data_IF_974391015657
#
_entry.id   IF_974391015657
#
_cell.length_a   1.000
_cell.length_b   1.000
_cell.length_c   1.000
_cell.angle_alpha   90.00
_cell.angle_beta   90.00
_cell.angle_gamma   90.00
#
_symmetry.space_group_name_H-M   'P 1'
#
loop_
_entity.id
_entity.type
_entity.pdbx_description
1 polymer ?
#
# COMPACT_ATOMS: atom_id res chain seq x y z
N UNK A 1 0.81 2.72 14.47
CA UNK A 1 -1.01 2.29 13.83
C UNK A 1 -2.04 3.08 14.75
N UNK A 2 -1.87 2.48 16.14
CA UNK A 2 -2.79 3.47 16.81
C UNK A 2 -3.42 4.94 17.11
N UNK A 3 -2.27 5.87 16.73
CA UNK A 3 -2.37 7.34 16.02
C UNK A 3 -2.71 7.49 15.10
N UNK A 4 -2.50 7.01 14.19
CA UNK A 4 -2.84 7.33 12.50
C UNK A 4 -4.52 6.60 13.11
N UNK A 5 -5.02 5.66 13.55
CA UNK A 5 -6.55 5.27 13.82
C UNK A 5 -7.23 6.32 14.40
N UNK A 6 -6.33 6.73 15.64
CA UNK A 6 -7.39 7.99 15.74
C UNK A 6 -7.64 9.26 15.21
N UNK A 7 -7.23 9.23 14.01
CA UNK A 7 -7.81 10.40 13.41
C UNK A 7 -8.68 9.78 12.77
N UNK A 8 -9.18 8.65 12.03
CA UNK A 8 -10.35 8.46 11.60
C UNK A 8 -11.96 8.29 12.59
N UNK A 9 -12.93 8.42 11.53
CA UNK A 9 -14.28 8.28 12.36
C UNK A 9 -14.31 6.99 13.50
N UNK A 10 -14.71 6.78 14.08
CA UNK A 10 -14.97 6.09 14.90
C UNK A 10 -15.95 4.30 14.55
N UNK A 11 -16.43 4.97 13.56
CA UNK A 11 -16.57 3.78 12.90
C UNK A 11 -16.05 2.78 11.82
N UNK A 12 -14.58 3.95 11.38
CA UNK A 12 -13.78 3.16 10.72
C UNK A 12 -12.15 2.69 11.88
N UNK A 13 -12.23 3.28 13.03
CA UNK A 13 -11.22 2.99 13.88
C UNK A 13 -10.95 1.34 14.37
N UNK A 14 -12.31 0.77 14.09
CA UNK A 14 -12.54 -0.89 14.64
C UNK A 14 -12.30 -1.78 13.13
N UNK A 15 -12.40 -1.12 12.03
CA UNK A 15 -13.18 -1.80 11.02
C UNK A 15 -12.18 -1.85 9.00
N UNK A 16 -11.64 -2.98 8.74
CA UNK A 16 -10.99 -2.73 7.77
C UNK A 16 -9.33 -3.37 7.63
N UNK A 17 -8.11 -2.87 6.74
CA UNK A 17 -7.05 -3.04 6.88
C UNK A 17 -6.33 -1.79 6.91
N UNK A 18 -5.58 -1.01 8.11
CA UNK A 18 -4.55 -0.18 7.61
C UNK A 18 -3.49 -0.67 7.32
N UNK A 19 -2.80 0.46 6.25
CA UNK A 19 -1.64 0.27 6.25
C UNK A 19 -1.32 1.00 6.30
N UNK A 20 0.66 1.60 6.50
CA UNK A 20 1.43 2.67 6.84
C UNK A 20 2.22 2.52 5.83
N UNK A 21 3.22 3.10 4.34
CA UNK A 21 4.70 3.30 4.16
C UNK A 21 5.28 4.46 4.35
N UNK A 22 6.56 4.12 4.82
CA UNK A 22 7.65 5.28 4.79
C UNK A 22 7.99 4.94 3.79
N UNK A 23 8.47 6.22 3.37
CA UNK A 23 8.85 6.78 1.84
C UNK A 23 10.26 7.60 2.17
N UNK A 24 11.06 6.90 1.63
CA UNK A 24 12.64 8.06 1.69
C UNK A 24 13.16 7.39 0.15
N UNK A 25 12.77 8.57 -0.71
CA UNK A 25 12.77 8.74 -1.91
C UNK A 25 13.53 9.84 -2.20
N UNK A 26 14.72 9.95 -2.80
CA UNK A 26 15.76 11.48 -3.45
C UNK A 26 14.82 12.10 -4.20
N UNK A 27 14.01 13.71 -3.52
CA UNK A 27 13.45 15.13 -4.29
C UNK A 27 11.98 14.39 -4.20
N UNK A 28 11.79 13.28 -3.04
CA UNK A 28 9.95 13.48 -2.74
C UNK A 28 9.83 13.93 -1.33
N UNK A 29 8.85 14.87 -1.43
CA UNK A 29 9.12 15.52 0.19
C UNK A 29 7.86 14.96 1.30
N UNK A 30 7.12 13.94 0.20
CA UNK A 30 6.65 12.24 1.41
C UNK A 30 7.20 11.43 1.70
N UNK A 31 7.49 11.73 3.00
CA UNK A 31 8.16 10.58 4.34
C UNK A 31 7.35 9.58 3.97
N UNK A 32 6.42 9.87 4.56
CA UNK A 32 5.09 8.45 5.12
C UNK A 32 3.81 8.78 4.01
N UNK A 33 3.19 7.77 3.91
CA UNK A 33 1.49 7.60 3.37
C UNK A 33 0.82 6.60 4.14
N UNK A 34 -0.13 7.13 4.50
CA UNK A 34 -1.18 5.75 5.23
C UNK A 34 -2.47 5.47 4.20
N UNK A 35 -2.63 3.86 4.14
CA UNK A 35 -3.78 3.67 3.13
C UNK A 35 -4.90 3.04 3.98
N UNK A 36 -6.14 2.58 3.98
CA UNK A 36 -7.50 2.34 4.41
C UNK A 36 -7.75 1.73 3.30
N UNK A 37 -8.43 0.17 3.50
CA UNK A 37 -9.04 -0.75 2.70
C UNK A 37 -10.52 0.04 2.14
N UNK A 38 -11.06 0.98 3.37
CA UNK A 38 -12.37 1.36 3.01
C UNK A 38 -12.24 2.97 3.41
N UNK A 39 -11.21 3.94 2.80
CA UNK A 39 -11.17 5.30 2.53
C UNK A 39 -10.70 5.53 0.90
N UNK A 40 -12.10 5.49 0.86
CA UNK A 40 -11.87 6.24 -0.78
C UNK A 40 -11.18 7.57 -1.21
N UNK A 41 -11.57 8.56 -0.25
CA UNK A 41 -11.18 10.10 -0.24
C UNK A 41 -10.35 10.39 0.30
N UNK A 42 -9.10 10.58 0.86
CA UNK A 42 -8.36 11.34 1.40
C UNK A 42 -8.78 11.76 2.65
N UNK A 43 -8.15 11.27 3.68
CA UNK A 43 -8.97 11.42 5.28
C UNK A 43 -8.31 11.35 6.31
N UNK A 44 -7.86 12.42 6.90
CA UNK A 44 -6.82 12.97 8.00
C UNK A 44 -5.00 12.47 7.06
N UNK A 45 -4.59 11.30 8.01
CA UNK A 45 -3.18 10.65 7.58
C UNK A 45 -3.41 9.78 6.27
N UNK A 46 -4.96 9.37 6.39
CA UNK A 46 -4.92 8.33 5.17
C UNK A 46 -5.24 8.47 3.78
N UNK A 47 -4.62 8.59 3.04
CA UNK A 47 -4.89 8.71 1.28
C UNK A 47 -5.99 7.71 1.03
N UNK A 48 -6.12 8.33 -0.03
CA UNK A 48 -7.59 7.95 -1.17
C UNK A 48 -7.32 7.21 -2.07
N UNK A 49 -8.49 7.07 -2.91
CA UNK A 49 -7.68 6.47 -4.67
C UNK A 49 -7.10 6.76 -5.24
N UNK A 50 -5.43 6.72 -5.78
CA UNK A 50 -4.61 7.06 -6.57
C UNK A 50 -4.83 7.06 -7.63
N UNK A 51 -4.89 7.79 -8.89
CA UNK A 51 -5.52 7.82 -10.26
C UNK A 51 -4.16 6.91 -10.81
N UNK A 52 -3.46 6.56 -10.62
CA UNK A 52 -2.53 5.40 -11.40
C UNK A 52 -2.97 3.98 -10.85
N UNK A 53 -3.52 3.65 -11.93
CA UNK A 53 -4.27 2.17 -11.63
C UNK A 53 -2.98 0.98 -11.83
N UNK A 54 -2.40 0.20 -11.19
CA UNK A 54 -1.89 -0.73 -11.06
C UNK A 54 -2.73 -2.33 -11.27
N UNK A 55 -2.40 -3.08 -11.73
CA UNK A 55 -2.99 -4.47 -12.11
C UNK A 55 -3.39 -5.22 -10.68
N UNK A 56 -4.40 -5.22 -10.14
CA UNK A 56 -4.78 -5.73 -9.04
C UNK A 56 -5.27 -7.35 -9.31
N UNK A 57 -5.57 -8.51 -8.93
CA UNK A 57 -5.71 -10.20 -8.78
C UNK A 57 -7.44 -9.66 -7.64
N UNK A 58 -8.41 -10.19 -8.30
CA UNK A 58 -9.54 -10.19 -7.47
C UNK A 58 -9.10 -12.04 -6.37
N UNK A 59 -9.06 -11.71 -5.13
CA UNK A 59 -8.32 -13.18 -4.20
C UNK A 59 -10.12 -13.55 -3.50
N UNK A 60 -10.17 -14.42 -3.34
CA UNK A 60 -11.24 -14.62 -2.67
C UNK A 60 -11.02 -14.03 -1.13
N UNK A 61 -12.13 -13.85 -0.22
CA UNK A 61 -11.78 -13.25 1.80
C UNK A 61 -12.00 -14.58 1.97
N UNK A 62 -11.63 -14.41 3.29
CA UNK A 62 -12.19 -15.47 4.05
C UNK A 62 -13.43 -16.25 4.40
N UNK A 63 -14.11 -15.64 3.90
CA UNK A 63 -15.58 -15.92 3.44
C UNK A 63 -16.07 -16.93 1.55
N UNK A 64 -14.97 -16.87 1.49
CA UNK A 64 -15.30 -17.10 0.19
C UNK A 64 -15.64 -16.43 -1.35
N UNK A 65 -15.75 -15.02 -0.76
CA UNK A 65 -16.47 -14.18 -2.31
C UNK A 65 -14.97 -13.50 -2.25
N UNK A 66 -14.94 -13.94 -3.76
CA UNK A 66 -13.96 -12.95 -4.62
C UNK A 66 -14.14 -11.22 -4.22
N UNK A 67 -13.09 -11.01 -4.11
CA UNK A 67 -13.29 -9.09 -3.39
C UNK A 67 -11.66 -8.72 -4.36
N UNK A 68 -12.40 -7.16 -5.42
CA UNK A 68 -11.00 -6.78 -6.12
C UNK A 68 -9.99 -6.75 -5.22
N UNK A 69 -8.76 -6.87 -5.12
CA UNK A 69 -7.75 -6.09 -4.07
C UNK A 69 -7.57 -4.81 -4.48
N UNK A 70 -8.01 -4.44 -5.39
CA UNK A 70 -7.72 -2.84 -5.87
C UNK A 70 -8.25 -1.88 -4.11
N UNK A 71 -8.77 -2.51 -3.41
CA UNK A 71 -9.41 -1.52 -2.01
C UNK A 71 -8.42 -1.89 -0.89
N UNK A 72 -7.41 -2.27 -1.18
CA UNK A 72 -6.33 -2.75 -0.54
C UNK A 72 -6.03 -1.58 -0.15
N UNK A 73 -5.18 -1.61 1.07
CA UNK A 73 -4.59 -0.35 1.88
C UNK A 73 -3.05 0.25 1.22
N UNK A 74 -2.51 -0.86 0.58
CA UNK A 74 -1.19 -0.91 0.36
C UNK A 74 -1.07 -0.91 -1.44
N UNK A 75 -2.26 -1.11 -1.96
CA UNK A 75 -2.34 -0.68 -3.37
C UNK A 75 -2.51 0.80 -3.58
N UNK A 76 -3.71 0.99 -2.39
CA UNK A 76 -3.97 2.80 -2.15
C UNK A 76 -2.43 3.52 -2.14
N UNK A 77 -1.82 3.12 -1.32
CA UNK A 77 0.00 3.34 -0.58
C UNK A 77 0.83 3.96 -2.28
N UNK A 78 0.80 2.63 -3.06
CA UNK A 78 1.60 1.82 -4.02
C UNK A 78 1.41 3.48 -5.36
N UNK A 79 0.07 3.04 -5.60
CA UNK A 79 -1.05 4.15 -6.61
C UNK A 79 -0.88 5.68 -6.25
N UNK A 80 -0.93 5.90 -4.93
CA UNK A 80 -0.69 7.49 -4.85
C UNK A 80 1.13 7.59 -4.80
N UNK A 81 1.78 6.73 -4.18
CA UNK A 81 3.18 6.85 -4.38
C UNK A 81 3.62 7.22 -6.17
N UNK A 82 2.98 6.38 -6.89
CA UNK A 82 3.51 5.88 -8.44
C UNK A 82 2.49 7.65 -9.16
N UNK A 83 1.93 8.38 -8.36
CA UNK A 83 1.08 9.42 -8.96
C UNK A 83 2.33 10.48 -8.45
N UNK A 84 2.85 10.65 -7.47
CA UNK A 84 3.41 11.79 -6.98
C UNK A 84 4.78 11.21 -7.76
N UNK A 85 5.61 10.57 -7.82
CA UNK A 85 6.76 9.80 -8.57
C UNK A 85 6.41 10.42 -10.30
N UNK A 86 5.09 10.08 -10.82
CA UNK A 86 4.89 10.58 -12.14
C UNK A 86 6.04 10.14 -13.38
N UNK A 87 6.13 10.86 -13.92
CA UNK A 87 7.35 10.06 -14.91
C UNK A 87 9.00 10.05 -14.05
N UNK A 88 9.08 10.15 -13.17
CA UNK A 88 10.46 10.10 -12.36
C UNK A 88 10.74 9.17 -12.23
N UNK A 89 11.12 8.00 -13.04
CA UNK A 89 11.62 6.93 -13.25
C UNK A 89 12.93 6.31 -12.89
N UNK A 90 13.61 7.41 -12.67
CA UNK A 90 15.58 7.46 -12.06
C UNK A 90 15.07 7.71 -10.58
N UNK A 91 13.81 8.54 -9.77
CA UNK A 91 13.65 8.44 -8.45
C UNK A 91 14.66 7.08 -7.78
N UNK A 92 15.76 7.21 -6.57
CA UNK A 92 16.25 6.47 -5.87
C UNK A 92 15.66 6.89 -4.26
N UNK A 93 15.53 5.26 -4.01
CA UNK A 93 14.97 5.40 -2.50
C UNK A 93 14.65 4.06 -2.22
N UNK A 94 14.15 4.23 -0.71
CA UNK A 94 13.46 2.77 -0.23
C UNK A 94 11.81 3.33 0.37
N UNK A 95 10.93 2.11 0.16
CA UNK A 95 9.83 2.22 0.37
C UNK A 95 9.65 1.48 1.17
N UNK A 96 9.08 1.73 2.64
CA UNK A 96 8.48 0.13 3.19
C UNK A 96 7.25 0.23 4.18
N UNK A 97 6.79 -0.60 3.96
CA UNK A 97 5.01 -0.53 3.81
C UNK A 97 4.96 -1.62 5.24
N UNK A 98 4.26 -0.97 5.86
CA UNK A 98 3.84 -1.78 7.22
C UNK A 98 1.94 -1.68 7.15
N UNK A 99 1.65 -3.08 7.24
CA UNK A 99 -0.36 -3.53 7.05
C UNK A 99 -0.31 -4.52 7.86
N UNK A 100 -1.39 -4.34 8.63
CA UNK A 100 -2.27 -4.76 10.09
C UNK A 100 -2.70 -5.69 9.71
N UNK A 101 -2.73 -6.43 8.54
CA UNK A 101 -2.78 -7.90 7.96
C UNK A 101 -1.84 -8.11 6.68
N UNK A 102 -1.37 -9.50 6.87
CA UNK A 102 -0.79 -9.83 5.61
C UNK A 102 -1.12 -9.60 4.52
N UNK A 103 -0.26 -8.68 3.72
CA UNK A 103 -0.24 -8.45 2.14
C UNK A 103 -0.30 -9.78 1.41
N UNK A 104 -1.29 -9.59 0.76
CA UNK A 104 -2.05 -10.89 -0.04
C UNK A 104 -0.88 -10.90 -1.24
N UNK A 105 -1.00 -11.88 -2.31
CA UNK A 105 -0.68 -11.84 -3.42
C UNK A 105 -0.49 -10.66 -4.43
N UNK A 106 -2.18 -10.31 -4.45
CA UNK A 106 -2.48 -9.25 -5.77
C UNK A 106 -1.57 -7.81 -5.17
N UNK A 107 -1.46 -7.54 -3.78
CA UNK A 107 -0.46 -6.26 -3.39
C UNK A 107 0.94 -6.43 -4.06
N UNK A 108 1.77 -7.61 -3.68
CA UNK A 108 2.96 -8.28 -4.08
C UNK A 108 3.36 -7.74 -5.76
N UNK A 109 2.17 -8.27 -6.34
CA UNK A 109 1.86 -7.86 -7.83
C UNK A 109 2.02 -6.30 -8.43
N UNK A 110 1.67 -5.85 -7.63
CA UNK A 110 1.44 -4.25 -7.48
C UNK A 110 2.76 -3.62 -7.50
N UNK A 111 3.02 -3.94 -5.85
CA UNK A 111 4.72 -4.02 -5.46
C UNK A 111 5.55 -4.52 -6.82
N UNK A 112 5.44 -5.57 -7.62
CA UNK A 112 6.23 -5.84 -9.02
C UNK A 112 6.27 -4.88 -10.01
N UNK A 113 4.93 -4.25 -10.30
CA UNK A 113 4.80 -3.68 -11.05
C UNK A 113 5.41 -2.11 -10.80
N UNK A 114 5.36 -1.58 -9.39
CA UNK A 114 5.85 -0.63 -9.14
C UNK A 114 7.45 -0.58 -9.25
N UNK A 115 8.20 -1.61 -8.48
CA UNK A 115 9.53 -2.02 -8.98
C UNK A 115 10.22 -2.02 -10.29
N UNK A 116 9.10 -2.52 -11.09
CA UNK A 116 9.75 -2.20 -12.76
C UNK A 116 9.60 -0.99 -13.01
N UNK A 117 8.90 0.05 -12.69
CA UNK A 117 8.70 1.15 -13.55
C UNK A 117 9.47 1.89 -12.50
N UNK A 118 9.51 1.65 -11.37
CA UNK A 118 11.52 2.31 -10.21
C UNK A 118 11.96 1.66 -9.71
N UNK A 119 13.21 0.99 -10.93
CA UNK A 119 14.08 -0.14 -10.55
C UNK A 119 14.93 0.42 -9.98
N UNK A 120 14.93 1.70 -9.31
CA UNK A 120 16.07 2.41 -8.26
C UNK A 120 15.20 2.11 -6.68
N UNK A 121 14.03 2.49 -6.54
CA UNK A 121 13.38 2.49 -5.75
C UNK A 121 13.43 0.66 -4.98
N UNK A 122 13.51 0.50 -3.73
CA UNK A 122 13.69 -0.91 -2.68
C UNK A 122 12.16 -0.71 -1.98
N UNK A 123 10.82 -1.54 -2.69
CA UNK A 123 10.19 -1.84 -1.58
C UNK A 123 9.76 -2.75 -0.61
N UNK A 124 10.02 -2.21 0.59
CA UNK A 124 9.71 -3.55 1.43
C UNK A 124 8.16 -3.84 2.14
N UNK A 125 7.68 -4.66 2.49
CA UNK A 125 6.31 -5.13 3.08
C UNK A 125 6.46 -6.28 4.07
N UNK A 126 6.10 -5.52 5.41
CA UNK A 126 6.09 -5.69 7.01
C UNK A 126 4.70 -5.97 6.99
N UNK A 127 4.54 -7.56 7.32
CA UNK A 127 3.21 -7.43 8.10
C UNK A 127 3.38 -7.10 9.79
N UNK A 128 2.20 -7.05 10.75
CA UNK A 128 1.49 -6.58 11.46
C UNK A 128 2.79 -7.43 13.07
N UNK A 129 3.22 -8.87 12.11
CA UNK A 129 4.61 -10.00 12.66
C UNK A 129 5.56 -9.36 12.91
N UNK A 130 5.73 -8.41 11.84
CA UNK A 130 7.43 -7.71 11.77
C UNK A 130 8.14 -8.83 10.71
N UNK A 131 6.71 -9.81 9.68
CA UNK A 131 7.47 -10.68 9.07
C UNK A 131 7.24 -9.62 7.38
N UNK A 132 8.76 -9.64 6.92
CA UNK A 132 8.77 -9.32 5.60
C UNK A 132 7.93 -10.55 4.95
N UNK A 133 6.84 -9.58 4.35
CA UNK A 133 6.12 -10.20 2.79
C UNK A 133 7.01 -10.47 1.34
N UNK A 134 7.51 -11.35 1.62
CA UNK A 134 8.68 -11.54 0.11
C UNK A 134 6.99 -12.30 -0.88
N UNK A 135 7.51 -11.79 -2.33
CA UNK A 135 6.71 -12.64 -3.57
C UNK A 135 7.85 -13.92 -3.36
N UNK A 136 7.47 -14.58 -1.92
CA UNK A 136 7.99 -15.90 -2.86
C UNK A 136 6.75 -16.47 -3.57
N UNK A 137 7.87 -16.78 -5.07
CA UNK A 137 7.43 -17.97 -6.03
C UNK A 137 7.12 -18.72 -5.27
N UNK A 138 5.53 -19.30 -4.91
CA UNK A 138 4.58 -20.63 -4.99
C UNK A 138 5.90 -21.23 -6.29
N UNK A 139 5.41 -22.02 -5.89
CA UNK A 139 6.64 -23.23 -6.63
C UNK A 139 5.91 -24.28 -7.21
#
# INVERSE_FOLDING_TARGET
MAEARATLPSSLQGKGNAAVAQINIEGLATKTLAGHSQITEAQGVFVGEGKTKFTSLSLPNKKGFLIDRKVDSEYKILSNLADQLGSNRQAKGNVTIFTERPACLSCLRVVDQFSKSYPNIKVNVFDNNGKQVKLNGEK
#
